data_IF_473776248685
#
_entry.id   IF_473776248685
#
_cell.length_a   1.000
_cell.length_b   1.000
_cell.length_c   1.000
_cell.angle_alpha   90.00
_cell.angle_beta   90.00
_cell.angle_gamma   90.00
#
_symmetry.space_group_name_H-M   'P 1'
#
loop_
_entity.id
_entity.type
_entity.pdbx_description
1 polymer ?
#
# COMPACT_ATOMS: atom_id res chain seq x y z
N UNK A 1 13.91 13.09 -31.36
CA UNK A 1 12.64 12.26 -30.23
C UNK A 1 13.31 11.77 -28.80
N UNK A 2 12.46 12.61 -28.14
CA UNK A 2 12.96 12.78 -26.65
C UNK A 2 12.95 11.21 -26.44
N UNK A 3 13.86 10.90 -25.62
CA UNK A 3 14.09 9.21 -25.19
C UNK A 3 12.62 9.10 -24.33
N UNK A 4 12.30 7.47 -24.77
CA UNK A 4 11.19 7.38 -23.93
C UNK A 4 11.33 8.01 -21.90
N UNK A 5 12.86 7.12 -22.04
CA UNK A 5 12.90 7.67 -20.50
C UNK A 5 13.13 9.02 -19.81
N UNK A 6 12.51 10.54 -20.79
CA UNK A 6 13.19 11.21 -20.29
C UNK A 6 11.13 11.95 -20.48
N UNK A 7 10.01 10.87 -20.94
CA UNK A 7 8.75 10.92 -21.15
C UNK A 7 8.00 11.49 -19.53
N UNK A 8 7.66 12.79 -19.14
CA UNK A 8 6.96 13.11 -18.20
C UNK A 8 6.05 12.47 -17.92
N UNK A 9 4.84 12.24 -18.87
CA UNK A 9 3.74 11.47 -18.60
C UNK A 9 4.19 9.74 -18.33
N UNK A 10 5.26 9.40 -18.83
CA UNK A 10 5.63 8.05 -18.64
C UNK A 10 5.77 8.03 -17.07
N UNK A 11 6.93 9.04 -16.84
CA UNK A 11 7.36 8.97 -15.33
C UNK A 11 6.05 8.81 -14.47
N UNK A 12 5.28 10.00 -14.20
CA UNK A 12 4.10 10.41 -13.48
C UNK A 12 3.10 8.73 -13.49
N UNK A 13 3.26 8.35 -14.64
CA UNK A 13 2.28 6.93 -14.14
C UNK A 13 3.16 5.84 -13.80
N UNK A 14 4.71 5.35 -14.04
CA UNK A 14 5.16 4.65 -12.79
C UNK A 14 5.22 5.01 -11.90
N UNK A 15 5.36 6.13 -10.90
CA UNK A 15 5.40 6.67 -9.90
C UNK A 15 3.99 6.40 -9.40
N UNK A 16 2.71 6.33 -10.12
CA UNK A 16 1.08 6.41 -9.24
C UNK A 16 1.24 4.63 -9.24
N UNK A 17 1.78 3.65 -10.51
CA UNK A 17 1.41 2.50 -10.18
C UNK A 17 1.91 2.13 -8.89
N UNK A 18 3.38 2.05 -8.70
CA UNK A 18 4.01 2.14 -7.49
C UNK A 18 3.55 2.43 -6.53
N UNK A 19 3.15 3.50 -6.12
CA UNK A 19 3.02 4.48 -5.01
C UNK A 19 4.14 5.01 -4.81
N UNK A 20 4.68 5.63 -5.92
CA UNK A 20 6.43 6.27 -5.17
C UNK A 20 6.09 7.74 -4.82
N UNK A 21 6.37 8.58 -3.97
CA UNK A 21 6.71 9.84 -3.00
C UNK A 21 7.09 11.04 -3.92
N UNK A 22 7.14 10.61 -5.38
CA UNK A 22 7.85 11.84 -6.44
C UNK A 22 6.71 12.36 -6.70
N UNK A 23 7.02 13.75 -6.56
CA UNK A 23 6.06 14.58 -6.96
C UNK A 23 6.56 15.83 -8.20
N UNK A 24 7.98 15.85 -8.63
CA UNK A 24 8.72 16.33 -9.39
C UNK A 24 9.33 15.78 -10.33
N UNK A 25 8.49 15.50 -11.99
CA UNK A 25 8.97 15.28 -13.00
C UNK A 25 9.88 15.69 -13.79
N UNK A 26 11.05 16.20 -13.42
CA UNK A 26 11.65 16.71 -14.63
C UNK A 26 12.79 15.72 -14.37
N UNK A 27 13.59 15.17 -15.50
CA UNK A 27 13.80 14.13 -15.92
C UNK A 27 15.50 14.19 -14.74
N UNK A 28 15.93 15.35 -14.30
CA UNK A 28 16.73 15.37 -13.49
C UNK A 28 16.55 15.17 -11.99
N UNK A 29 15.68 15.39 -11.88
CA UNK A 29 14.73 15.03 -10.66
C UNK A 29 14.09 13.86 -10.27
N UNK A 30 13.56 13.10 -11.81
CA UNK A 30 13.21 11.77 -11.46
C UNK A 30 14.47 10.89 -11.49
N UNK A 31 15.41 10.58 -12.01
CA UNK A 31 16.53 10.57 -12.48
C UNK A 31 17.23 10.42 -10.62
N UNK A 32 17.08 11.65 -9.98
CA UNK A 32 17.98 12.11 -8.53
C UNK A 32 16.93 10.84 -7.45
N UNK A 33 15.45 10.93 -7.37
CA UNK A 33 14.88 10.44 -6.85
C UNK A 33 14.89 8.61 -6.42
N UNK A 34 15.05 8.50 -8.18
CA UNK A 34 15.38 6.94 -8.54
C UNK A 34 16.26 6.33 -7.92
N UNK A 35 17.99 7.14 -7.54
CA UNK A 35 19.02 6.75 -7.04
C UNK A 35 19.26 7.09 -5.50
N UNK A 36 18.43 8.02 -5.05
CA UNK A 36 17.90 8.30 -3.57
C UNK A 36 17.06 7.25 -3.23
N UNK A 37 16.24 6.85 -3.52
CA UNK A 37 15.13 5.75 -2.67
C UNK A 37 15.55 4.12 -2.94
N UNK A 38 16.12 3.61 -2.03
CA UNK A 38 16.77 2.45 -2.18
C UNK A 38 15.29 1.24 -2.11
N UNK A 39 13.83 1.95 -1.95
CA UNK A 39 13.13 1.06 -2.47
C UNK A 39 12.42 1.31 -3.82
N UNK A 40 13.23 2.32 -4.52
CA UNK A 40 12.52 2.52 -5.78
C UNK A 40 12.81 1.19 -7.21
N UNK A 41 12.17 0.90 -7.60
CA UNK A 41 11.89 -0.16 -8.31
C UNK A 41 12.44 -0.43 -10.29
N UNK A 42 13.82 0.01 -9.55
CA UNK A 42 15.05 0.48 -10.84
C UNK A 42 14.40 -0.94 -12.18
N UNK A 43 14.78 -2.18 -12.06
CA UNK A 43 14.41 -3.30 -12.80
C UNK A 43 13.04 -3.30 -13.27
N UNK A 44 12.10 -2.61 -13.29
CA UNK A 44 10.76 -2.54 -13.26
C UNK A 44 11.00 -1.17 -14.28
N UNK A 45 11.18 -0.11 -13.88
CA UNK A 45 11.67 1.00 -14.71
C UNK A 45 12.26 0.64 -16.50
N UNK A 46 13.27 0.47 -15.84
CA UNK A 46 14.16 -0.11 -16.99
C UNK A 46 13.31 -1.08 -18.06
N UNK A 47 12.73 -1.84 -17.71
CA UNK A 47 12.38 -3.24 -18.21
C UNK A 47 10.55 -2.47 -19.00
N UNK A 48 10.40 -1.54 -18.62
CA UNK A 48 8.88 -0.39 -18.82
C UNK A 48 9.48 0.18 -20.30
N UNK A 49 10.66 0.97 -19.82
CA UNK A 49 10.99 1.90 -20.90
C UNK A 49 11.13 0.82 -22.16
N UNK A 50 12.49 -0.03 -21.77
CA UNK A 50 12.82 -1.54 -23.18
C UNK A 50 11.65 -1.74 -23.88
N UNK A 51 10.22 -2.13 -23.18
CA UNK A 51 9.08 -2.72 -23.32
C UNK A 51 8.67 -1.69 -24.67
N UNK A 52 8.57 -0.28 -24.17
CA UNK A 52 8.08 0.56 -24.52
C UNK A 52 8.85 1.09 -26.09
N UNK A 53 10.06 0.76 -26.22
CA UNK A 53 11.43 1.26 -27.33
C UNK A 53 11.25 0.12 -28.12
N UNK A 54 10.87 -1.34 -27.89
CA UNK A 54 11.17 -2.46 -28.21
C UNK A 54 9.87 -2.96 -29.14
N UNK A 55 8.26 -3.06 -28.39
CA UNK A 55 7.10 -3.42 -28.62
C UNK A 55 6.08 -2.06 -29.21
N UNK A 56 6.60 -0.98 -28.83
CA UNK A 56 5.68 -0.08 -29.36
C UNK A 56 6.71 1.50 -29.84
N UNK A 57 7.97 0.70 -30.61
CA UNK A 57 8.63 1.71 -31.33
C UNK A 57 8.98 3.19 -30.64
N UNK A 58 8.66 3.10 -29.44
CA UNK A 58 9.28 4.46 -28.59
C UNK A 58 8.22 4.90 -27.98
N UNK A 59 6.87 4.76 -28.92
CA UNK A 59 5.28 5.49 -28.67
C UNK A 59 4.82 5.20 -27.01
N UNK A 60 5.23 6.07 -26.05
CA UNK A 60 4.57 6.21 -25.41
C UNK A 60 2.98 6.35 -24.97
N UNK A 61 2.16 6.64 -26.27
CA UNK A 61 1.04 6.73 -26.16
C UNK A 61 0.46 5.42 -26.48
N UNK A 62 1.13 4.80 -27.13
CA UNK A 62 0.35 3.34 -27.63
C UNK A 62 0.78 2.63 -26.55
N UNK A 63 1.71 2.42 -25.98
CA UNK A 63 1.66 1.56 -24.75
C UNK A 63 0.31 2.19 -23.39
N UNK A 64 0.26 3.25 -23.61
CA UNK A 64 -1.04 3.85 -22.92
C UNK A 64 -2.52 3.37 -22.78
N UNK A 65 -2.67 3.34 -24.32
CA UNK A 65 -3.50 3.00 -25.33
C UNK A 65 -3.79 1.22 -25.20
N UNK A 66 -2.61 0.55 -24.40
CA UNK A 66 -2.80 -0.79 -24.62
C UNK A 66 -3.09 -0.84 -23.32
N UNK A 67 -2.34 -0.39 -22.12
CA UNK A 67 -3.32 -0.22 -20.23
C UNK A 67 -4.81 0.21 -20.42
N UNK A 68 -5.16 1.32 -21.00
CA UNK A 68 -6.16 1.38 -20.71
C UNK A 68 -7.60 0.24 -21.63
N UNK A 69 -6.84 -0.42 -23.10
CA UNK A 69 -7.70 -1.26 -23.66
C UNK A 69 -8.13 -2.92 -22.32
N UNK A 70 -6.42 -3.06 -21.95
CA UNK A 70 -6.87 -4.00 -21.03
C UNK A 70 -7.47 -3.97 -19.60
N UNK A 71 -7.63 -2.91 -19.19
CA UNK A 71 -8.32 -2.00 -17.84
C UNK A 71 -10.15 -2.22 -18.39
N UNK A 72 -10.26 -1.47 -19.61
CA UNK A 72 -11.94 -1.77 -20.13
C UNK A 72 -11.82 -2.99 -20.60
N UNK A 73 -11.11 -4.02 -20.96
CA UNK A 73 -11.73 -4.92 -21.03
C UNK A 73 -12.13 -5.54 -19.62
N UNK A 74 -11.06 -5.64 -18.96
CA UNK A 74 -11.38 -6.18 -17.32
C UNK A 74 -12.46 -6.02 -17.17
N UNK A 75 -12.87 -4.39 -17.26
CA UNK A 75 -13.93 -3.79 -16.19
C UNK A 75 -15.34 -4.06 -16.95
N UNK A 76 -15.06 -4.38 -18.41
CA UNK A 76 -16.44 -4.79 -18.98
C UNK A 76 -16.69 -6.40 -18.90
N UNK A 77 -15.89 -6.75 -18.95
CA UNK A 77 -15.87 -8.74 -18.65
C UNK A 77 -16.45 -9.15 -17.43
N UNK A 78 -16.24 -8.15 -16.59
CA UNK A 78 -17.16 -8.34 -15.08
C UNK A 78 -18.17 -7.68 -15.02
N UNK A 79 -18.56 -6.21 -15.52
CA UNK A 79 -19.89 -5.76 -15.31
C UNK A 79 -20.81 -6.34 -15.74
N UNK A 80 -20.52 -7.18 -17.23
CA UNK A 80 -21.49 -7.48 -18.22
C UNK A 80 -21.88 -9.09 -18.04
N UNK A 81 -20.95 -9.35 -16.57
CA UNK A 81 -21.61 -11.24 -16.35
C UNK A 81 -22.18 -11.12 -15.68
N UNK A 82 -23.09 -12.29 -16.07
CA UNK A 82 -24.43 -12.55 -15.01
C UNK A 82 -24.55 -12.70 -13.41
N UNK A 83 -22.64 -13.35 -13.17
CA UNK A 83 -22.72 -13.43 -11.68
C UNK A 83 -22.81 -11.57 -10.66
N UNK A 84 -21.82 -10.87 -11.57
CA UNK A 84 -21.97 -9.55 -11.23
C UNK A 84 -23.01 -8.99 -11.01
N UNK A 85 -23.97 -8.99 -12.00
CA UNK A 85 -25.34 -8.31 -11.89
C UNK A 85 -25.99 -8.98 -10.67
N UNK A 86 -26.21 -10.17 -10.47
CA UNK A 86 -26.66 -10.79 -9.50
C UNK A 86 -26.02 -10.36 -8.43
N UNK A 87 -24.87 -10.15 -8.28
CA UNK A 87 -24.38 -9.32 -6.88
C UNK A 87 -24.49 -8.26 -6.54
N UNK A 88 -24.61 -7.00 -7.90
CA UNK A 88 -25.13 -5.75 -7.73
C UNK A 88 -26.36 -5.62 -7.30
N UNK A 89 -27.17 -6.50 -7.84
CA UNK A 89 -28.50 -5.93 -7.13
C UNK A 89 -29.18 -7.02 -6.09
N UNK A 90 -28.24 -8.16 -5.99
CA UNK A 90 -28.77 -9.00 -4.55
C UNK A 90 -28.88 -8.37 -3.23
N UNK A 91 -29.34 -9.26 -2.28
CA UNK A 91 -28.91 -8.84 -0.89
C UNK A 91 -27.89 -8.98 -0.47
N UNK A 92 -27.79 -7.98 0.49
CA UNK A 92 -26.42 -8.24 1.10
C UNK A 92 -26.09 -8.79 2.57
N UNK A 93 -27.37 -9.07 2.78
CA UNK A 93 -27.27 -9.52 4.40
C UNK A 93 -26.91 -10.76 4.91
N UNK A 94 -26.79 -11.43 3.41
CA UNK A 94 -25.58 -12.05 3.81
C UNK A 94 -24.40 -12.25 4.13
N UNK A 95 -23.73 -10.95 4.14
CA UNK A 95 -22.43 -10.50 3.94
C UNK A 95 -22.27 -9.50 5.53
N UNK A 96 -23.12 -10.04 6.29
CA UNK A 96 -23.16 -9.66 7.28
C UNK A 96 -22.05 -9.98 8.49
N UNK A 97 -21.40 -8.86 8.84
CA UNK A 97 -20.06 -9.44 9.92
C UNK A 97 -20.95 -10.02 11.23
N UNK A 98 -20.69 -11.34 11.72
CA UNK A 98 -20.67 -11.70 12.95
C UNK A 98 -21.17 -10.91 14.04
N UNK A 99 -22.18 -10.70 15.04
CA UNK A 99 -21.98 -10.05 15.96
C UNK A 99 -20.89 -10.05 17.05
N UNK A 100 -20.81 -11.18 17.22
CA UNK A 100 -19.44 -11.63 18.28
C UNK A 100 -17.87 -10.72 17.74
N UNK A 101 -17.56 -10.40 16.46
CA UNK A 101 -16.62 -9.48 16.31
C UNK A 101 -17.12 -8.20 16.95
N UNK A 102 -16.20 -7.76 17.60
CA UNK A 102 -15.62 -6.73 18.24
C UNK A 102 -16.44 -5.53 17.34
N UNK A 103 -17.18 -4.54 17.69
CA UNK A 103 -17.31 -3.25 16.99
C UNK A 103 -16.54 -2.26 17.11
N UNK A 104 -15.41 -2.48 16.90
CA UNK A 104 -14.83 -1.30 17.11
C UNK A 104 -13.92 -0.16 15.83
N UNK A 105 -14.03 0.61 16.41
CA UNK A 105 -13.94 1.86 15.16
C UNK A 105 -12.53 1.86 14.53
N UNK A 106 -12.55 2.83 13.19
CA UNK A 106 -11.59 2.56 12.55
C UNK A 106 -10.52 3.58 13.58
N UNK A 107 -9.35 2.70 13.87
CA UNK A 107 -8.14 3.54 14.87
C UNK A 107 -7.01 3.78 13.97
N UNK A 108 -6.32 4.77 13.41
CA UNK A 108 -5.18 4.46 12.92
C UNK A 108 -4.30 4.39 13.87
N UNK A 109 -3.47 3.16 13.41
CA UNK A 109 -2.01 2.64 14.53
C UNK A 109 -1.14 3.87 14.40
N UNK A 110 -0.85 4.95 13.38
CA UNK A 110 0.20 6.03 13.24
C UNK A 110 -0.13 7.15 14.23
N UNK A 111 0.04 6.68 16.06
CA UNK A 111 -0.41 8.05 16.91
C UNK A 111 0.86 7.86 17.70
N UNK A 112 0.52 9.02 18.51
CA UNK A 112 1.96 8.97 19.33
C UNK A 112 1.66 8.45 20.46
N UNK A 113 0.99 7.66 20.84
CA UNK A 113 0.96 7.31 22.10
C UNK A 113 0.78 5.67 21.90
N UNK A 114 0.87 5.50 20.36
CA UNK A 114 0.88 4.06 19.80
C UNK A 114 2.88 3.50 19.60
N UNK A 115 3.64 5.28 19.64
CA UNK A 115 5.20 4.93 19.74
C UNK A 115 5.79 4.11 20.77
N UNK A 116 6.79 2.96 20.19
CA UNK A 116 7.56 1.86 20.71
C UNK A 116 6.39 0.37 21.16
N UNK A 117 5.38 0.36 20.63
CA UNK A 117 4.39 -0.65 20.80
C UNK A 117 4.40 -1.26 19.62
N UNK A 118 4.42 -2.88 19.81
CA UNK A 118 4.25 -3.91 18.78
C UNK A 118 2.78 -4.18 18.49
N UNK A 119 2.91 -4.49 17.07
CA UNK A 119 1.30 -4.92 16.36
C UNK A 119 1.61 -5.92 15.56
N UNK A 120 0.58 -6.45 15.41
CA UNK A 120 0.23 -7.40 14.48
C UNK A 120 -0.73 -6.98 13.62
N UNK A 121 -0.35 -6.87 12.49
CA UNK A 121 -1.12 -6.45 11.11
C UNK A 121 -1.55 -7.50 10.36
N UNK A 122 -2.79 -7.76 9.85
CA UNK A 122 -3.19 -9.05 9.16
C UNK A 122 -4.24 -7.90 7.82
N UNK A 123 -3.91 -8.12 6.91
CA UNK A 123 -4.08 -7.27 5.61
C UNK A 123 -4.65 -7.96 4.19
N UNK A 124 -5.91 -8.14 4.15
CA UNK A 124 -6.12 -8.96 2.68
C UNK A 124 -5.34 -8.62 1.43
N UNK A 125 -4.36 -9.34 0.91
CA UNK A 125 -3.94 -9.58 -0.14
C UNK A 125 -4.88 -9.32 -1.39
N UNK A 126 -4.79 -8.05 -2.23
CA UNK A 126 -5.64 -8.04 -3.48
C UNK A 126 -7.34 -7.67 -3.16
N UNK A 127 -7.22 -7.15 -2.06
CA UNK A 127 -8.83 -7.43 -1.30
C UNK A 127 -10.14 -7.02 -2.05
N UNK A 128 -9.60 -5.77 -2.85
CA UNK A 128 -10.75 -5.97 -4.33
C UNK A 128 -10.94 -6.92 -4.77
N UNK A 129 -10.56 -7.93 -5.29
CA UNK A 129 -9.94 -8.81 -6.04
C UNK A 129 -10.37 -10.19 -5.44
N UNK A 130 -10.14 -10.65 -4.26
CA UNK A 130 -10.69 -11.48 -3.01
C UNK A 130 -11.92 -11.31 -2.96
N UNK A 131 -12.41 -10.35 -2.70
CA UNK A 131 -14.26 -10.11 -2.45
C UNK A 131 -14.82 -10.16 -3.42
N UNK A 132 -14.80 -10.20 -4.68
CA UNK A 132 -15.43 -10.29 -5.99
C UNK A 132 -15.03 -11.64 -5.98
N UNK A 133 -13.74 -12.44 -5.86
CA UNK A 133 -13.80 -14.00 -5.84
C UNK A 133 -14.46 -14.65 -4.79
N UNK A 134 -14.67 -14.04 -3.33
CA UNK A 134 -15.51 -14.92 -2.52
C UNK A 134 -16.63 -14.86 -2.45
N UNK A 135 -17.32 -13.41 -3.29
CA UNK A 135 -18.64 -13.49 -3.48
C UNK A 135 -19.02 -14.20 -4.83
N UNK A 136 -18.56 -14.60 -5.21
CA UNK A 136 -18.75 -15.86 -6.66
C UNK A 136 -18.64 -14.64 -7.75
N UNK A 137 -18.54 -13.72 -7.77
CA UNK A 137 -18.47 -12.51 -9.32
C UNK A 137 -17.22 -13.01 -10.30
N UNK A 138 -15.77 -13.48 -9.99
CA UNK A 138 -14.74 -13.60 -10.59
C UNK A 138 -14.76 -15.42 -9.81
N UNK A 139 -14.10 -15.77 -11.08
CA UNK A 139 -13.79 -17.80 -10.80
C UNK A 139 -12.47 -17.79 -11.22
N UNK A 140 -11.43 -16.67 -11.61
CA UNK A 140 -9.76 -16.66 -11.43
C UNK A 140 -9.37 -17.55 -10.35
N UNK A 141 -8.50 -17.92 -10.38
CA UNK A 141 -7.82 -18.33 -9.07
C UNK A 141 -6.76 -17.31 -8.73
N UNK A 142 -6.34 -16.50 -9.46
CA UNK A 142 -5.47 -15.65 -8.93
C UNK A 142 -5.66 -14.61 -10.14
N UNK A 143 -5.44 -13.21 -8.88
CA UNK A 143 -5.84 -11.89 -9.50
C UNK A 143 -4.67 -11.38 -11.05
N UNK A 144 -3.23 -12.64 -11.16
CA UNK A 144 -2.87 -12.69 -12.14
C UNK A 144 -3.64 -13.05 -13.62
N UNK A 145 -4.21 -14.56 -13.20
CA UNK A 145 -4.28 -14.87 -13.91
C UNK A 145 -5.86 -14.12 -14.42
N UNK A 146 -6.44 -13.42 -13.71
CA UNK A 146 -7.60 -12.56 -14.52
C UNK A 146 -6.95 -11.66 -15.37
N UNK A 147 -5.86 -10.58 -14.86
CA UNK A 147 -5.55 -9.88 -15.56
C UNK A 147 -4.73 -10.63 -16.96
N UNK A 148 -4.46 -11.23 -17.16
CA UNK A 148 -3.72 -12.22 -18.19
C UNK A 148 -5.10 -12.54 -19.04
N UNK A 149 -6.35 -13.03 -18.68
CA UNK A 149 -7.26 -13.54 -19.64
C UNK A 149 -7.67 -11.68 -20.49
N UNK A 150 -7.76 -10.60 -20.03
CA UNK A 150 -7.72 -9.85 -20.52
C UNK A 150 -6.84 -9.20 -21.36
N UNK A 151 -5.39 -9.97 -21.50
CA UNK A 151 -4.21 -9.64 -22.76
C UNK A 151 -3.83 -8.97 -21.81
N UNK A 152 -3.67 -8.71 -20.46
CA UNK A 152 -2.34 -8.17 -19.60
C UNK A 152 -1.17 -8.40 -19.70
N UNK A 153 -0.15 -7.80 -18.92
CA UNK A 153 1.24 -8.69 -18.80
C UNK A 153 1.59 -8.28 -17.10
N UNK A 154 2.70 -8.34 -17.17
CA UNK A 154 3.30 -8.63 -15.73
C UNK A 154 3.39 -7.10 -15.39
N UNK A 155 3.57 -5.69 -16.21
CA UNK A 155 3.52 -4.07 -15.80
C UNK A 155 2.00 -4.72 -15.53
N UNK A 156 1.05 -4.61 -15.78
CA UNK A 156 -0.15 -4.39 -15.28
C UNK A 156 -0.65 -5.38 -14.29
N UNK A 157 -0.59 -6.70 -14.04
CA UNK A 157 -0.51 -7.35 -12.81
C UNK A 157 0.49 -6.33 -11.44
N UNK A 158 1.56 -5.98 -12.01
CA UNK A 158 2.03 -5.15 -10.82
C UNK A 158 1.68 -3.78 -10.48
N UNK A 159 0.81 -3.52 -11.15
CA UNK A 159 0.17 -2.24 -11.03
C UNK A 159 -0.99 -1.79 -10.24
N UNK A 160 -0.74 -1.69 -8.76
CA UNK A 160 -1.98 -1.00 -8.11
C UNK A 160 -2.73 0.13 -8.28
N UNK A 161 -2.18 0.76 -9.00
CA UNK A 161 -2.84 1.89 -9.48
C UNK A 161 -4.30 1.63 -10.34
N UNK A 162 -3.88 0.71 -11.09
CA UNK A 162 -4.75 -0.26 -12.43
C UNK A 162 -5.84 -1.19 -11.33
N UNK A 163 -5.23 -1.67 -10.66
CA UNK A 163 -6.00 -2.38 -10.00
C UNK A 163 -6.98 -1.67 -9.33
N UNK A 164 -7.13 -0.61 -8.52
CA UNK A 164 -7.37 0.46 -8.26
C UNK A 164 -8.81 1.15 -9.28
N UNK A 165 -8.23 0.98 -9.97
CA UNK A 165 -9.15 2.00 -11.09
C UNK A 165 -10.19 0.49 -11.60
N UNK A 166 -9.54 -0.42 -11.77
CA UNK A 166 -10.55 -1.58 -12.38
C UNK A 166 -11.94 -2.01 -11.32
N UNK A 167 -11.22 -2.23 -9.98
CA UNK A 167 -12.48 -2.32 -8.94
C UNK A 167 -12.64 -1.26 -8.61
N UNK A 168 -12.19 0.18 -8.92
CA UNK A 168 -13.09 0.81 -7.59
C UNK A 168 -14.40 1.24 -9.28
N UNK A 169 -14.43 0.64 -10.23
CA UNK A 169 -15.64 0.82 -11.28
C UNK A 169 -16.74 -0.19 -10.54
N UNK A 170 -16.49 -1.41 -9.68
CA UNK A 170 -17.34 -2.73 -9.69
C UNK A 170 -18.24 -1.99 -8.65
N UNK A 171 -18.86 -1.31 -7.99
CA UNK A 171 -19.74 -0.81 -6.98
C UNK A 171 -19.04 -1.43 -5.56
N UNK A 172 -17.82 -0.22 -5.54
CA UNK A 172 -16.98 -0.32 -4.52
C UNK A 172 -17.58 -0.69 -2.40
N UNK A 173 -18.98 0.34 -2.12
CA UNK A 173 -19.78 0.14 -1.20
C UNK A 173 -19.88 -1.18 -1.13
N UNK A 174 -20.40 -1.93 -2.06
CA UNK A 174 -20.74 -3.58 -1.63
C UNK A 174 -19.45 -4.82 -2.14
N UNK A 175 -18.36 -4.55 -2.32
CA UNK A 175 -17.53 -4.84 -2.39
C UNK A 175 -17.09 -4.61 -1.20
N UNK A 176 -16.60 -3.33 -0.28
CA UNK A 176 -16.27 -3.30 1.15
C UNK A 176 -17.20 -4.31 2.01
N UNK A 177 -18.34 -4.03 1.67
CA UNK A 177 -18.98 -5.03 2.83
C UNK A 177 -18.99 -6.20 2.57
N UNK A 178 -18.16 -6.98 1.81
CA UNK A 178 -17.47 -8.10 1.84
C UNK A 178 -16.30 -8.57 1.96
N UNK A 179 -15.72 -7.45 1.70
CA UNK A 179 -14.19 -6.88 2.35
C UNK A 179 -14.04 -7.22 4.07
N UNK A 180 -15.26 -6.89 4.34
CA UNK A 180 -15.57 -6.80 6.13
C UNK A 180 -16.10 -7.96 6.49
N UNK A 181 -16.90 -8.25 5.73
CA UNK A 181 -17.28 -9.71 5.98
C UNK A 181 -16.34 -10.75 6.11
N UNK A 182 -15.40 -10.60 5.37
CA UNK A 182 -13.73 -11.81 5.55
C UNK A 182 -13.49 -11.24 6.51
N UNK A 183 -12.91 -10.13 6.66
CA UNK A 183 -12.12 -9.76 7.96
C UNK A 183 -12.95 -10.36 9.04
N UNK A 184 -14.29 -9.89 9.14
CA UNK A 184 -14.60 -10.78 10.34
C UNK A 184 -14.81 -12.24 10.54
N UNK A 185 -14.60 -13.35 9.25
CA UNK A 185 -13.85 -14.33 9.26
C UNK A 185 -12.87 -14.44 9.89
N UNK A 186 -11.73 -13.98 9.32
CA UNK A 186 -10.68 -13.58 9.76
C UNK A 186 -10.05 -13.69 11.16
N UNK A 187 -10.81 -12.65 12.08
CA UNK A 187 -10.78 -12.41 13.16
C UNK A 187 -11.69 -13.38 13.68
N UNK A 188 -12.57 -13.91 13.53
CA UNK A 188 -12.93 -15.72 14.33
C UNK A 188 -12.41 -16.35 14.29
N UNK A 189 -11.48 -16.70 13.28
CA UNK A 189 -10.40 -17.53 13.11
C UNK A 189 -8.97 -17.81 14.29
N UNK A 190 -8.78 -16.09 14.21
CA UNK A 190 -7.11 -16.45 14.81
C UNK A 190 -7.55 -15.45 15.87
N UNK A 191 -8.30 -14.86 16.24
CA UNK A 191 -8.05 -13.75 17.91
C UNK A 191 -7.48 -14.62 18.37
N UNK A 192 -8.03 -15.87 19.51
CA UNK A 192 -7.31 -16.68 20.56
C UNK A 192 -6.04 -16.77 20.56
N UNK A 193 -5.55 -17.58 19.25
CA UNK A 193 -4.44 -17.54 18.83
C UNK A 193 -3.29 -16.02 19.31
N UNK A 194 -4.27 -15.14 18.55
CA UNK A 194 -3.36 -13.85 18.56
C UNK A 194 -3.14 -13.29 19.94
N UNK A 195 -4.22 -13.74 20.96
CA UNK A 195 -4.64 -13.34 22.73
C UNK A 195 -3.50 -14.08 22.95
N UNK A 196 -3.40 -15.69 22.48
CA UNK A 196 -2.42 -16.48 23.58
C UNK A 196 -0.66 -15.89 23.17
N UNK A 197 -0.41 -15.16 21.83
CA UNK A 197 0.81 -14.59 22.16
C UNK A 197 0.80 -13.17 22.75
N UNK A 198 -0.26 -12.79 23.52
CA UNK A 198 -0.42 -11.04 24.42
C UNK A 198 -0.79 -10.18 23.68
N UNK A 199 -1.30 -10.10 22.06
CA UNK A 199 -1.66 -9.17 21.83
C UNK A 199 -3.29 -8.62 21.94
N UNK A 200 -3.79 -7.99 22.08
CA UNK A 200 -4.85 -7.64 22.29
C UNK A 200 -5.68 -6.61 20.65
N UNK A 201 -7.16 -7.14 20.55
CA UNK A 201 -7.56 -6.99 19.35
C UNK A 201 -8.22 -5.00 19.57
N UNK A 202 -7.22 -3.90 18.46
CA UNK A 202 -6.96 -2.74 18.53
C UNK A 202 -8.14 -2.26 17.34
N UNK A 203 -7.75 -2.65 16.10
CA UNK A 203 -8.32 -2.05 15.63
C UNK A 203 -9.16 -3.03 14.01
N UNK A 204 -10.25 -2.91 13.37
CA UNK A 204 -10.77 -3.84 12.13
C UNK A 204 -11.12 -2.38 11.07
N UNK A 205 -10.20 -2.24 9.55
CA UNK A 205 -10.91 -1.57 8.59
C UNK A 205 -11.67 -2.64 7.51
N UNK A 206 -11.54 -2.44 6.05
CA UNK A 206 -12.67 -3.14 5.35
C UNK A 206 -11.91 -4.41 5.37
N UNK A 207 -10.57 -3.79 5.18
CA UNK A 207 -9.45 -5.42 4.54
C UNK A 207 -7.93 -5.21 5.55
N UNK A 208 -8.19 -4.80 7.18
CA UNK A 208 -7.09 -4.98 7.88
C UNK A 208 -7.29 -4.93 8.98
N UNK A 209 -7.01 -6.20 9.97
CA UNK A 209 -6.75 -6.21 11.30
C UNK A 209 -5.79 -6.01 12.37
N UNK A 210 -6.08 -5.15 12.94
CA UNK A 210 -4.90 -4.52 13.86
C UNK A 210 -5.04 -5.38 15.18
N UNK A 211 -3.56 -5.62 16.13
CA UNK A 211 -3.65 -6.38 16.91
C UNK A 211 -2.46 -5.32 17.77
N UNK A 212 -2.49 -5.33 19.28
CA UNK A 212 -1.52 -4.72 19.66
C UNK A 212 -1.39 -5.01 21.19
N UNK A 213 0.48 -5.68 21.54
CA UNK A 213 1.03 -5.45 22.77
C UNK A 213 1.20 -4.24 23.32
N UNK A 214 1.03 -3.75 24.14
CA UNK A 214 1.17 -2.61 25.19
C UNK A 214 2.66 -2.91 25.60
N UNK A 215 3.25 -4.03 26.18
CA UNK A 215 4.39 -4.35 27.30
C UNK A 215 5.52 -3.95 26.24
N UNK A 216 6.51 -3.03 26.53
CA UNK A 216 7.76 -2.99 25.85
C UNK A 216 8.87 -4.17 25.97
N UNK A 217 9.48 -4.43 25.00
CA UNK A 217 10.24 -5.79 25.02
C UNK A 217 10.22 -6.18 23.81
N UNK A 218 11.10 -7.31 23.79
CA UNK A 218 11.25 -8.30 22.77
C UNK A 218 10.01 -8.63 22.53
N UNK A 219 9.58 -9.10 21.02
CA UNK A 219 8.46 -9.26 20.60
C UNK A 219 8.83 -11.23 21.02
N UNK A 220 8.09 -11.46 21.64
CA UNK A 220 8.43 -12.89 21.44
C UNK A 220 7.78 -13.77 20.05
N UNK A 221 7.20 -13.21 19.07
CA UNK A 221 6.13 -13.90 17.95
C UNK A 221 7.35 -13.90 17.02
N UNK A 222 7.27 -15.24 16.58
CA UNK A 222 8.23 -15.77 15.52
C UNK A 222 7.78 -15.82 14.08
N UNK A 223 8.38 -15.84 13.22
CA UNK A 223 7.93 -16.19 11.82
C UNK A 223 6.69 -17.47 11.61
N UNK A 224 7.52 -17.85 12.01
CA UNK A 224 6.12 -19.56 12.20
C UNK A 224 4.99 -19.15 12.80
N UNK A 225 5.05 -18.60 13.65
CA UNK A 225 3.51 -17.93 14.25
C UNK A 225 2.42 -17.07 13.06
N UNK A 226 3.61 -15.94 12.27
CA UNK A 226 2.41 -15.18 11.40
C UNK A 226 2.46 -16.08 9.91
N UNK A 227 3.13 -17.29 9.72
CA UNK A 227 2.74 -18.23 8.54
C UNK A 227 1.51 -18.88 9.68
N UNK A 228 1.69 -19.21 11.02
CA UNK A 228 0.06 -20.22 11.39
C UNK A 228 -0.73 -19.57 11.04
N UNK A 229 -0.74 -18.03 11.37
CA UNK A 229 -2.03 -17.20 11.27
C UNK A 229 -2.05 -17.59 9.64
N UNK A 230 -1.44 -17.14 8.65
CA UNK A 230 -1.84 -17.11 7.14
C UNK A 230 -2.41 -18.37 6.82
N UNK A 231 -1.56 -19.86 6.96
CA UNK A 231 -2.53 -20.80 7.00
C UNK A 231 -3.72 -21.07 7.65
N UNK A 232 -4.14 -21.11 8.78
CA UNK A 232 -5.35 -21.03 9.65
C UNK A 232 -5.99 -20.21 8.49
N UNK A 233 -6.21 -19.37 7.64
CA UNK A 233 -6.67 -18.64 7.09
C UNK A 233 -7.04 -18.95 5.70
N UNK A 234 -6.10 -19.22 5.11
CA UNK A 234 -5.69 -19.84 3.96
C UNK A 234 -7.38 -20.86 3.78
N UNK A 235 -7.79 -21.48 4.97
CA UNK A 235 -8.50 -22.92 5.03
C UNK A 235 -9.62 -22.55 4.69
N UNK A 236 -10.22 -20.92 4.66
CA UNK A 236 -11.20 -20.40 4.07
C UNK A 236 -11.25 -19.86 3.10
N UNK A 237 -10.13 -19.84 2.31
CA UNK A 237 -9.86 -19.43 1.05
C UNK A 237 -9.55 -17.71 1.04
N UNK A 238 -9.65 -17.60 2.01
CA UNK A 238 -8.81 -15.94 2.33
C UNK A 238 -7.36 -15.76 2.46
N UNK A 239 -6.55 -15.41 1.26
CA UNK A 239 -5.04 -15.25 1.28
C UNK A 239 -5.17 -13.29 2.41
N UNK A 240 -4.13 -13.57 2.91
CA UNK A 240 -3.96 -12.43 3.73
C UNK A 240 -2.23 -12.37 3.77
N UNK A 241 -1.69 -11.01 4.19
CA UNK A 241 -0.45 -10.61 4.55
C UNK A 241 -1.01 -10.65 6.36
N UNK A 242 0.36 -11.31 7.53
CA UNK A 242 0.43 -11.04 8.41
C UNK A 242 2.22 -10.59 8.92
N UNK A 243 2.05 -9.38 9.59
CA UNK A 243 3.45 -8.45 9.50
C UNK A 243 3.18 -8.25 11.02
N UNK A 244 4.64 -8.66 12.14
CA UNK A 244 4.98 -7.71 13.01
C UNK A 244 5.35 -6.85 13.11
N UNK A 245 5.00 -5.87 13.75
CA UNK A 245 6.39 -4.50 13.68
C UNK A 245 6.07 -3.48 14.96
N UNK A 246 7.03 -3.00 14.93
CA UNK A 246 7.45 -1.95 15.62
C UNK A 246 6.90 -0.95 15.73
N UNK A 247 6.54 0.37 16.72
CA UNK A 247 6.05 1.52 15.63
C UNK A 247 7.50 2.75 16.00
N UNK A 248 7.79 3.33 15.72
CA UNK A 248 8.84 4.29 16.04
C UNK A 248 7.90 5.77 15.36
N UNK A 249 8.88 6.72 15.96
CA UNK A 249 8.27 8.29 15.02
C UNK A 249 9.46 9.06 14.95
N UNK A 250 9.87 9.61 14.00
CA UNK A 250 10.46 11.13 13.80
C UNK A 250 10.41 12.10 14.81
N UNK A 251 10.84 12.93 15.25
CA UNK A 251 10.58 14.28 16.11
C UNK A 251 11.03 15.27 14.81
N UNK A 252 10.14 15.50 13.86
CA UNK A 252 10.53 16.68 12.70
C UNK A 252 9.51 17.45 12.94
N UNK A 253 10.04 18.69 12.58
CA UNK A 253 9.46 19.95 12.86
C UNK A 253 9.69 21.11 11.23
N UNK A 254 8.81 21.80 10.87
CA UNK A 254 8.57 22.90 9.77
C UNK A 254 9.44 24.11 10.56
N UNK A 255 9.22 24.75 9.30
CA UNK A 255 10.39 26.60 9.80
C UNK A 255 9.00 27.12 11.01
N UNK A 256 7.65 26.64 10.54
CA UNK A 256 6.44 27.60 11.95
C UNK A 256 6.58 26.68 13.07
N UNK A 257 7.69 25.92 13.64
CA UNK A 257 7.55 24.92 15.00
C UNK A 257 6.61 23.75 14.95
N UNK A 258 5.79 23.85 13.53
CA UNK A 258 5.04 22.44 13.92
C UNK A 258 5.16 21.45 13.51
N UNK A 259 4.62 19.97 14.48
CA UNK A 259 5.01 19.00 14.48
C UNK A 259 4.86 18.17 12.60
N UNK A 260 6.21 17.41 12.12
CA UNK A 260 5.65 16.50 10.86
C UNK A 260 5.17 15.45 11.06
N UNK A 261 4.08 14.81 10.96
CA UNK A 261 4.03 13.40 10.96
C UNK A 261 4.99 12.38 10.12
N UNK A 262 5.62 11.90 10.95
CA UNK A 262 6.78 10.55 10.41
C UNK A 262 7.25 9.80 11.17
N UNK A 263 6.62 8.36 10.88
CA UNK A 263 6.31 7.50 11.71
C UNK A 263 7.27 6.42 10.72
N UNK A 264 8.08 5.65 11.78
CA UNK A 264 9.02 4.54 11.39
C UNK A 264 8.00 2.81 11.51
N UNK A 265 7.84 2.43 10.93
CA UNK A 265 7.42 0.49 10.83
C UNK A 265 8.46 -0.34 10.82
N UNK A 266 8.65 -0.44 12.16
CA UNK A 266 9.91 -1.89 11.94
C UNK A 266 9.37 -2.69 11.80
N UNK A 267 9.82 -3.89 10.88
CA UNK A 267 9.23 -5.25 10.81
C UNK A 267 10.43 -6.38 11.46
N UNK A 268 9.80 -6.80 12.36
CA UNK A 268 10.63 -7.35 13.47
C UNK A 268 11.09 -8.59 13.00
N UNK A 269 10.50 -9.03 11.90
CA UNK A 269 11.28 -10.64 11.48
C UNK A 269 12.13 -10.36 10.29
N UNK A 270 12.11 -8.99 9.41
CA UNK A 270 12.62 -8.75 8.30
C UNK A 270 13.63 -8.30 8.50
N UNK A 271 13.88 -7.21 9.87
CA UNK A 271 14.71 -6.17 9.89
C UNK A 271 14.40 -4.71 8.95
N UNK A 272 13.07 -5.15 8.01
CA UNK A 272 12.76 -3.74 7.15
C UNK A 272 11.83 -2.79 7.98
N UNK A 273 12.85 -1.53 7.88
CA UNK A 273 12.36 -0.42 8.03
C UNK A 273 11.22 0.35 6.74
N UNK A 274 10.14 1.39 7.09
CA UNK A 274 9.39 1.73 6.14
C UNK A 274 8.93 3.19 6.62
N UNK A 275 9.22 4.17 6.12
CA UNK A 275 8.53 4.90 6.39
C UNK A 275 6.70 5.43 5.89
N UNK A 276 6.06 6.11 6.83
CA UNK A 276 4.85 6.00 7.06
C UNK A 276 4.12 7.46 7.20
N UNK A 277 3.16 7.78 6.62
CA UNK A 277 2.41 8.99 7.14
C UNK A 277 2.65 10.57 6.79
N UNK A 278 4.16 10.24 6.22
CA UNK A 278 4.78 11.17 5.35
C UNK A 278 4.25 12.04 4.11
N UNK A 279 3.84 13.45 4.18
CA UNK A 279 3.44 13.57 2.60
C UNK A 279 4.30 13.79 1.39
N UNK A 280 3.88 13.20 0.55
CA UNK A 280 5.17 13.35 -0.89
C UNK A 280 5.92 14.76 -0.70
N UNK A 281 4.98 15.91 -0.49
CA UNK A 281 5.78 17.40 -0.42
C UNK A 281 7.02 17.28 0.45
N UNK A 282 7.24 16.05 2.06
CA UNK A 282 7.78 16.37 3.04
C UNK A 282 9.22 15.28 2.51
N UNK A 283 8.69 14.10 1.86
CA UNK A 283 8.66 13.03 1.57
C UNK A 283 10.72 13.03 1.41
N UNK A 284 10.76 13.59 0.75
CA UNK A 284 12.60 14.06 0.35
C UNK A 284 13.40 14.35 1.43
N UNK A 285 12.89 15.34 2.52
CA UNK A 285 13.20 15.72 3.00
C UNK A 285 13.64 14.83 4.33
N UNK A 286 11.95 14.31 4.82
CA UNK A 286 12.04 13.25 5.87
C UNK A 286 12.84 12.35 5.79
N UNK A 287 12.95 11.68 4.76
CA UNK A 287 13.47 10.48 4.05
C UNK A 287 15.50 10.54 4.23
N UNK A 288 15.68 11.73 3.86
CA UNK A 288 17.31 12.00 4.53
C UNK A 288 17.80 12.46 5.48
N UNK A 289 16.73 13.11 6.30
CA UNK A 289 16.52 12.82 7.74
C UNK A 289 16.61 11.22 8.45
N UNK A 290 15.80 10.88 8.31
CA UNK A 290 15.63 9.52 8.43
C UNK A 290 16.85 8.63 7.89
N UNK A 291 17.76 8.52 7.19
CA UNK A 291 18.33 7.59 6.65
C UNK A 291 20.23 8.24 6.88
N UNK A 292 20.03 9.48 7.79
CA UNK A 292 20.88 10.22 8.20
C UNK A 292 21.98 10.99 7.19
N UNK A 293 21.18 11.66 6.10
CA UNK A 293 22.13 11.88 4.93
C UNK A 293 21.45 13.94 4.87
N UNK A 294 22.81 14.92 4.18
CA UNK A 294 22.41 15.68 4.32
C UNK A 294 20.91 16.36 3.49
N UNK A 295 20.33 17.30 4.07
CA UNK A 295 19.63 17.82 3.05
C UNK A 295 19.61 18.73 2.28
N UNK A 296 19.74 18.98 1.16
CA UNK A 296 20.42 19.62 0.17
C UNK A 296 18.98 21.10 -0.67
N UNK A 297 19.11 21.98 -1.49
CA UNK A 297 18.64 23.07 -1.93
C UNK A 297 17.49 22.03 -2.48
N UNK A 298 17.55 20.81 -3.50
CA UNK A 298 17.00 20.51 -4.30
C UNK A 298 15.81 19.42 -3.57
N UNK A 299 16.18 18.84 -2.31
CA UNK A 299 14.54 18.19 -1.58
C UNK A 299 13.89 19.23 -1.04
N UNK A 300 14.20 20.49 -1.14
CA UNK A 300 13.48 21.71 -0.51
C UNK A 300 12.22 21.78 -1.69
N UNK A 301 12.60 21.58 -3.40
CA UNK A 301 11.86 21.61 -4.49
C UNK A 301 10.31 20.76 -4.28
N UNK A 302 9.12 20.99 -4.93
CA UNK A 302 8.08 20.47 -4.44
C UNK A 302 7.35 21.17 -5.22
N UNK A 303 5.98 20.19 -6.05
CA UNK A 303 4.98 20.56 -6.78
C UNK A 303 3.42 21.03 -6.07
N UNK A 304 3.04 22.71 -6.08
CA UNK A 304 1.84 22.69 -5.40
C UNK A 304 0.96 23.16 -6.51
N UNK A 305 -0.30 23.25 -6.76
CA UNK A 305 -0.98 24.00 -7.55
C UNK A 305 -0.44 23.66 -8.87
N UNK A 306 -0.09 22.40 -9.64
CA UNK A 306 0.79 22.68 -10.92
C UNK A 306 1.78 23.68 -11.10
N UNK A 307 2.14 24.13 -10.02
CA UNK A 307 3.92 25.01 -10.18
C UNK A 307 4.76 24.37 -9.09
N UNK A 308 5.90 24.55 -9.86
CA UNK A 308 7.29 24.73 -8.64
C UNK A 308 7.20 25.31 -7.74
N UNK A 309 7.43 24.72 -6.33
CA UNK A 309 7.26 25.48 -5.30
C UNK A 309 8.68 25.09 -4.80
N UNK A 310 9.54 25.92 -3.31
CA UNK A 310 10.54 25.64 -2.56
C UNK A 310 10.22 25.88 -1.29
N UNK A 311 10.46 25.27 -0.57
CA UNK A 311 10.51 25.40 0.82
C UNK A 311 11.46 26.45 1.17
N UNK A 312 11.51 27.71 1.87
CA UNK A 312 12.62 28.41 2.19
C UNK A 312 13.53 27.81 3.26
N UNK A 313 13.75 27.11 4.05
CA UNK A 313 14.16 26.51 5.11
C UNK A 313 13.88 25.09 5.31
N UNK A 314 14.89 24.32 5.47
CA UNK A 314 14.91 22.58 5.67
C UNK A 314 13.99 22.54 6.57
N UNK A 315 13.29 20.76 6.92
CA UNK A 315 12.84 20.47 7.85
C UNK A 315 13.39 20.54 9.05
N UNK A 316 13.82 20.51 10.38
CA UNK A 316 14.24 20.29 11.76
C UNK A 316 14.37 18.99 12.08
N UNK A 317 15.28 18.12 12.72
CA UNK A 317 15.19 17.21 13.34
C UNK A 317 15.41 17.67 14.92
N UNK A 318 14.39 17.22 15.50
CA UNK A 318 14.10 17.68 17.33
C UNK A 318 14.96 16.53 17.50
N UNK A 319 16.40 16.42 18.19
CA UNK A 319 17.01 15.82 18.70
C UNK A 319 16.35 15.51 19.95
N UNK A 320 15.57 14.56 20.26
CA UNK A 320 15.04 13.91 21.44
C UNK A 320 16.45 13.56 22.59
N UNK A 321 15.79 14.01 23.90
CA UNK A 321 17.40 13.36 24.77
C UNK A 321 17.17 12.05 24.63
N UNK A 322 18.16 11.25 24.72
CA UNK A 322 18.61 9.97 24.22
C UNK A 322 17.35 9.00 24.73
N UNK A 323 16.69 8.85 24.17
CA UNK A 323 15.66 7.19 24.70
C UNK A 323 16.09 6.30 23.63
N UNK A 324 16.85 5.60 24.25
CA UNK A 324 17.46 3.98 23.75
C UNK A 324 16.53 3.45 23.13
N UNK A 325 17.11 3.49 21.46
CA UNK A 325 16.63 2.42 20.72
C UNK A 325 17.99 1.49 20.72
N UNK A 326 18.37 0.83 21.76
CA UNK A 326 19.44 -0.36 21.71
C UNK A 326 18.33 -1.76 21.28
#
# INVERSE_FOLDING_TARGET
MDSVKSSKKLMKRFCKDYNLPINVFTEDMFKYYSELYDFFPKDRWEKLCETIETEYGGNVELWLDYCAKVRDAAINGVIESEEYKKFNNGDMSQWAIDPSVPKVGEHTVFTKENVGKHFISIDLRKANFQALKYAGVIDDDTYDDFIMRFGGDDYIIGSKYLRQVIFGKMNPSRTITVEKCMMGVVYMTIHDFIEGLGYKFYSMNSDELVFVRDEPGDSNTTEDDMVAVVERVLEYGIDVRCECFLLGRLDIKNSNESDIDAYIRWDVHTNEETLKKVSTTFYPQVYKIWKGYPVEKRDLIFFFEDQLATFIEPLTFVYGDEQNIQ
#
